data_IF_939651838781
#
_entry.id   IF_939651838781
#
_cell.length_a   1.000
_cell.length_b   1.000
_cell.length_c   1.000
_cell.angle_alpha   90.00
_cell.angle_beta   90.00
_cell.angle_gamma   90.00
#
_symmetry.space_group_name_H-M   'P 1'
#
loop_
_entity.id
_entity.type
_entity.pdbx_description
1 polymer ?
#
# COMPACT_ATOMS: atom_id res chain seq x y z
N UNK A 1 14.60 -24.89 -1.65
CA UNK A 1 14.55 -23.11 -1.54
C UNK A 1 13.12 -22.90 -0.60
N UNK A 2 13.94 -21.85 0.32
CA UNK A 2 13.76 -21.32 1.36
C UNK A 2 12.28 -20.26 1.07
N UNK A 3 11.18 -20.94 2.17
CA UNK A 3 10.42 -19.30 1.99
C UNK A 3 10.31 -18.07 1.49
N UNK A 4 11.65 -18.08 2.71
CA UNK A 4 12.21 -16.45 2.49
C UNK A 4 13.11 -15.96 1.70
N UNK A 5 14.18 -17.14 0.68
CA UNK A 5 14.30 -16.83 -1.20
C UNK A 5 13.22 -17.18 -2.04
N UNK A 6 11.99 -17.26 -1.82
CA UNK A 6 11.25 -17.22 -2.39
C UNK A 6 10.79 -15.85 -2.62
N UNK A 7 10.99 -14.93 -1.29
CA UNK A 7 10.24 -14.02 -1.32
C UNK A 7 10.86 -12.94 -1.55
N UNK A 8 12.36 -12.93 -1.33
CA UNK A 8 13.58 -12.77 -1.77
C UNK A 8 13.56 -12.35 -3.15
N UNK A 9 13.37 -13.09 -3.82
CA UNK A 9 13.74 -12.78 -5.35
C UNK A 9 13.04 -12.54 -6.12
N UNK A 10 11.29 -12.60 -5.49
CA UNK A 10 10.27 -12.06 -5.69
C UNK A 10 9.87 -10.35 -5.69
N UNK A 11 10.58 -10.04 -4.84
CA UNK A 11 10.83 -8.50 -3.99
C UNK A 11 12.12 -7.83 -4.58
N UNK A 12 13.08 -8.89 -4.88
CA UNK A 12 14.01 -8.15 -5.27
C UNK A 12 14.71 -7.21 -4.04
N UNK A 13 15.12 -8.23 -2.88
CA UNK A 13 15.41 -7.97 -1.82
C UNK A 13 16.48 -8.70 -1.43
N UNK A 14 17.61 -8.15 -0.53
CA UNK A 14 19.20 -8.63 -0.40
C UNK A 14 19.45 -9.27 0.97
N UNK A 15 18.52 -8.79 2.11
CA UNK A 15 18.87 -9.08 2.83
C UNK A 15 16.96 -10.17 3.51
N UNK A 16 17.26 -10.89 4.44
CA UNK A 16 15.80 -11.21 4.91
C UNK A 16 15.18 -10.43 6.13
N UNK A 17 16.23 -9.88 6.80
CA UNK A 17 15.37 -8.55 7.51
C UNK A 17 15.09 -7.52 7.05
N UNK A 18 15.21 -7.44 5.99
CA UNK A 18 14.35 -6.48 5.00
C UNK A 18 13.22 -7.22 4.83
N UNK A 19 12.80 -7.96 4.39
CA UNK A 19 11.75 -8.83 4.07
C UNK A 19 11.02 -8.68 5.79
N UNK A 20 11.21 -8.97 6.79
CA UNK A 20 10.26 -8.76 8.17
C UNK A 20 10.71 -7.42 8.36
N UNK A 21 11.12 -6.46 7.79
CA UNK A 21 10.70 -4.92 8.69
C UNK A 21 9.72 -4.87 7.61
N UNK A 22 9.25 -4.97 5.70
CA UNK A 22 8.61 -4.86 5.20
C UNK A 22 7.21 -5.81 5.73
N UNK A 23 7.30 -6.92 6.27
CA UNK A 23 6.06 -7.53 6.65
C UNK A 23 5.64 -6.92 7.46
N UNK A 24 6.60 -6.44 8.60
CA UNK A 24 5.82 -5.62 9.88
C UNK A 24 5.72 -3.92 9.84
N UNK A 25 5.78 -3.24 8.42
CA UNK A 25 4.83 -2.39 7.80
C UNK A 25 3.86 -2.51 7.08
N UNK A 26 3.30 -3.48 6.90
CA UNK A 26 2.50 -3.83 5.86
C UNK A 26 1.62 -4.49 7.09
N UNK A 27 2.02 -4.94 8.52
CA UNK A 27 0.85 -4.74 9.35
C UNK A 27 0.48 -3.56 10.44
N UNK A 28 1.47 -2.74 10.10
CA UNK A 28 1.06 -1.86 11.09
C UNK A 28 0.17 -0.74 10.28
N UNK A 29 0.65 -0.59 8.63
CA UNK A 29 -0.37 0.17 7.61
C UNK A 29 -1.68 -0.76 7.67
N UNK A 30 -1.67 -2.06 7.81
CA UNK A 30 -2.88 -2.35 7.40
C UNK A 30 -3.97 -2.27 8.88
N UNK A 31 -3.64 -2.07 10.01
CA UNK A 31 -3.92 -1.80 11.35
C UNK A 31 -4.48 -0.21 11.23
N UNK A 32 -3.23 0.55 10.92
CA UNK A 32 -3.81 2.00 10.11
C UNK A 32 -4.65 2.28 9.30
N UNK A 33 -5.21 1.53 8.50
CA UNK A 33 -6.18 1.75 7.38
C UNK A 33 -7.75 1.16 7.56
N UNK A 34 -7.88 -0.04 8.72
CA UNK A 34 -8.48 -0.49 9.04
C UNK A 34 -9.36 0.33 10.40
N UNK A 35 -8.46 1.64 11.09
CA UNK A 35 -8.79 2.47 12.12
C UNK A 35 -9.44 3.74 10.85
N UNK A 36 -8.87 3.94 9.86
CA UNK A 36 -9.42 4.93 9.05
C UNK A 36 -10.55 4.83 8.45
N UNK A 37 -11.06 3.79 7.67
CA UNK A 37 -12.33 3.51 7.74
C UNK A 37 -13.23 3.35 8.81
N UNK A 38 -13.39 3.24 10.04
CA UNK A 38 -14.06 3.07 11.39
C UNK A 38 -14.06 4.62 11.28
N UNK A 39 -13.14 5.74 11.32
CA UNK A 39 -12.99 7.11 11.77
C UNK A 39 -13.93 7.58 10.62
N UNK A 40 -13.99 7.44 9.38
CA UNK A 40 -14.56 7.99 7.81
C UNK A 40 -16.18 7.57 8.22
N UNK A 41 -16.29 6.30 8.46
CA UNK A 41 -17.81 6.06 8.69
C UNK A 41 -18.46 6.72 9.89
N UNK A 42 -17.76 6.93 11.00
CA UNK A 42 -18.05 7.73 11.95
C UNK A 42 -18.68 9.22 11.45
N UNK A 43 -17.44 9.91 11.07
CA UNK A 43 -17.26 11.39 10.90
C UNK A 43 -18.85 11.45 9.32
N UNK A 44 -18.79 10.81 8.65
CA UNK A 44 -19.99 10.69 7.91
C UNK A 44 -21.62 10.76 7.64
N UNK A 45 -21.55 10.33 9.06
CA UNK A 45 -22.95 10.22 10.09
C UNK A 45 -24.18 9.91 9.01
N UNK A 46 -24.12 9.46 7.64
CA UNK A 46 -24.78 8.90 6.23
C UNK A 46 -25.31 7.81 6.44
N UNK A 47 -26.05 7.41 5.85
CA UNK A 47 -26.79 5.74 5.42
C UNK A 47 -25.58 5.74 3.96
N UNK A 48 -24.69 4.42 4.15
CA UNK A 48 -24.06 3.77 3.30
C UNK A 48 -24.62 4.17 1.81
N UNK A 49 -24.08 5.37 1.50
CA UNK A 49 -24.43 5.67 0.00
C UNK A 49 -23.14 5.16 -1.08
N UNK A 50 -23.39 4.19 -2.64
CA UNK A 50 -22.24 4.56 -2.96
C UNK A 50 -21.12 5.33 -3.23
N UNK A 51 -21.51 6.60 -3.28
CA UNK A 51 -21.04 7.68 -3.58
C UNK A 51 -19.59 8.35 -2.38
N UNK A 52 -19.87 7.52 -1.03
CA UNK A 52 -19.04 7.53 0.11
C UNK A 52 -18.19 6.36 -0.16
N UNK A 53 -18.59 5.19 -0.29
CA UNK A 53 -17.78 4.13 -0.04
C UNK A 53 -16.75 4.52 -1.78
N UNK A 54 -17.05 5.07 -2.63
CA UNK A 54 -16.10 5.45 -3.99
C UNK A 54 -14.83 6.65 -3.40
N UNK A 55 -15.60 7.63 -2.64
CA UNK A 55 -14.63 8.59 -2.19
C UNK A 55 -13.49 8.12 -0.92
N UNK A 56 -14.49 7.44 0.12
CA UNK A 56 -13.31 5.96 0.63
C UNK A 56 -11.75 5.63 -0.15
N UNK A 57 -12.23 4.83 -1.00
CA UNK A 57 -12.01 4.39 -1.57
C UNK A 57 -10.77 4.98 -2.22
N UNK A 58 -11.13 6.22 -2.95
CA UNK A 58 -10.23 7.38 -3.62
C UNK A 58 -9.16 8.14 -2.70
N UNK A 59 -9.75 8.08 -1.57
CA UNK A 59 -8.82 8.96 -0.49
C UNK A 59 -8.06 7.81 0.09
N UNK A 60 -8.26 6.93 0.73
CA UNK A 60 -7.77 5.64 1.66
C UNK A 60 -5.93 5.24 0.40
N UNK A 61 -6.53 4.72 -1.20
CA UNK A 61 -5.47 4.94 -1.73
C UNK A 61 -4.22 5.96 -1.67
N UNK A 62 -4.55 7.10 -2.09
CA UNK A 62 -3.27 7.76 -1.62
C UNK A 62 -2.70 8.03 -0.56
N UNK A 63 -3.67 8.12 0.66
CA UNK A 63 -2.99 8.22 2.24
C UNK A 63 -2.34 6.54 2.11
N UNK A 64 -3.00 5.14 1.76
CA UNK A 64 -2.13 4.20 2.01
C UNK A 64 -0.39 4.46 1.34
N UNK A 65 -0.31 4.96 -0.14
CA UNK A 65 0.69 5.06 -0.04
C UNK A 65 1.91 6.38 0.48
N UNK A 66 1.23 7.45 0.83
CA UNK A 66 2.03 8.35 1.73
C UNK A 66 2.26 7.55 2.70
N UNK A 67 1.53 6.73 3.37
CA UNK A 67 1.99 6.04 5.22
C UNK A 67 2.95 5.27 4.68
N UNK A 68 2.94 4.42 3.90
CA UNK A 68 4.15 3.06 3.33
C UNK A 68 5.08 4.30 2.81
N UNK A 69 5.01 5.06 2.79
CA UNK A 69 6.89 6.06 2.09
C UNK A 69 7.15 6.47 3.57
N UNK A 70 6.55 6.86 4.55
CA UNK A 70 6.35 7.36 6.20
C UNK A 70 7.33 5.98 6.55
N UNK A 71 6.75 4.90 6.51
CA UNK A 71 7.41 3.83 7.32
C UNK A 71 8.11 3.34 6.64
N UNK A 72 8.59 3.41 4.97
CA UNK A 72 9.51 3.31 4.59
C UNK A 72 11.17 4.22 5.05
N UNK A 73 10.60 5.34 5.05
CA UNK A 73 11.56 6.23 5.63
C UNK A 73 11.62 5.66 7.00
N UNK A 74 11.19 5.58 7.84
CA UNK A 74 11.46 5.20 9.38
C UNK A 74 11.99 4.13 9.40
N UNK A 75 12.11 3.06 9.19
CA UNK A 75 12.80 1.75 8.74
C UNK A 75 13.82 1.96 7.91
N UNK A 76 14.50 3.03 7.32
CA UNK A 76 15.65 2.73 6.28
C UNK A 76 15.67 2.20 4.72
N UNK A 77 14.12 1.52 4.67
CA UNK A 77 13.76 0.93 3.25
C UNK A 77 12.94 1.72 2.12
N UNK A 78 13.04 2.95 2.58
CA UNK A 78 12.54 4.21 1.65
C UNK A 78 12.60 3.42 -0.07
N UNK A 79 13.54 3.76 -0.90
CA UNK A 79 13.96 3.08 -1.85
C UNK A 79 13.27 1.53 -2.33
N UNK A 80 12.53 0.75 -1.23
CA UNK A 80 12.56 -0.53 -1.60
C UNK A 80 10.46 -0.05 -1.96
N UNK A 81 10.04 0.95 -1.21
CA UNK A 81 8.81 1.37 -0.93
C UNK A 81 8.60 2.64 -2.25
N UNK A 82 9.84 2.91 -2.18
CA UNK A 82 9.34 3.53 -3.50
C UNK A 82 9.80 3.00 -5.04
N UNK A 83 9.86 1.95 -5.37
CA UNK A 83 10.07 1.25 -5.92
C UNK A 83 8.46 0.19 -6.46
N UNK A 84 8.25 0.08 -5.21
CA UNK A 84 6.90 -0.84 -4.70
C UNK A 84 5.91 0.38 -5.51
N UNK A 85 5.89 1.40 -4.70
CA UNK A 85 5.09 2.35 -5.71
C UNK A 85 4.84 2.53 -6.73
N UNK A 86 5.93 2.61 -6.97
CA UNK A 86 5.89 3.07 -9.02
C UNK A 86 5.91 1.74 -9.85
N UNK A 87 6.13 0.68 -9.01
CA UNK A 87 5.87 -0.44 -9.51
C UNK A 87 4.00 -0.79 -9.92
N UNK A 88 3.06 -0.48 -8.56
CA UNK A 88 1.80 0.01 -8.44
C UNK A 88 1.10 0.46 -9.31
N UNK A 89 1.78 1.74 -9.50
CA UNK A 89 1.08 3.32 -10.09
C UNK A 89 1.55 2.33 -11.50
N UNK A 90 2.26 2.14 -11.93
CA UNK A 90 2.55 1.59 -13.69
C UNK A 90 1.69 0.22 -13.71
N UNK A 91 1.55 -0.43 -13.26
CA UNK A 91 0.30 -1.26 -13.02
C UNK A 91 -0.99 -0.68 -13.52
N UNK A 92 -1.29 0.31 -12.85
CA UNK A 92 -2.59 1.05 -13.07
C UNK A 92 -2.87 2.00 -13.95
N UNK A 93 -2.01 2.34 -14.29
CA UNK A 93 -1.84 3.50 -15.82
C UNK A 93 -1.66 2.65 -17.09
N UNK A 94 -0.80 1.06 -16.55
CA UNK A 94 -0.86 0.52 -17.88
C UNK A 94 -2.58 -0.23 -18.05
N UNK A 95 -3.33 -0.21 -17.24
CA UNK A 95 -4.83 -0.65 -17.10
C UNK A 95 -5.61 0.73 -18.28
N UNK A 96 -5.01 1.88 -17.78
CA UNK A 96 -5.61 2.78 -18.58
C UNK A 96 -5.31 3.12 -19.76
N UNK A 97 -3.35 3.01 -20.22
CA UNK A 97 -3.05 2.90 -21.49
C UNK A 97 -3.01 2.28 -22.12
N UNK A 98 -3.83 1.10 -21.92
CA UNK A 98 -4.22 -0.17 -22.79
C UNK A 98 -5.16 -0.01 -23.55
N UNK A 99 -6.31 1.16 -23.42
CA UNK A 99 -7.23 1.34 -24.53
C UNK A 99 -7.25 2.64 -25.42
N UNK A 100 -5.60 1.95 -26.51
CA UNK A 100 -5.46 2.95 -27.33
C UNK A 100 -5.21 1.54 -27.99
N UNK A 101 -5.55 0.89 -29.16
CA UNK A 101 -6.05 0.02 -30.09
C UNK A 101 -7.29 0.79 -30.92
#
# INVERSE_FOLDING_TARGET
>A
MNWIEKLKKRWNVKSGWQVLVILLVFACTGFTVMYTKRWMVKWLGIEATWAVWCFNIFIILPLYQIVLLIYGWVFGQYPFFLQFEKRMFQRIGSLFSQKKL
#
